data_IF_484671526706
#
_entry.id   IF_484671526706
#
_cell.length_a   1.000
_cell.length_b   1.000
_cell.length_c   1.000
_cell.angle_alpha   90.00
_cell.angle_beta   90.00
_cell.angle_gamma   90.00
#
_symmetry.space_group_name_H-M   'P 1'
#
loop_
_entity.id
_entity.type
_entity.pdbx_description
1 polymer ?
#
# COMPACT_ATOMS: atom_id res chain seq x y z
N UNK A 1 10.83 -14.68 -8.72
CA UNK A 1 10.53 -13.52 -8.52
C UNK A 1 11.03 -12.91 -7.86
N UNK A 2 11.64 -11.47 -8.98
CA UNK A 2 12.85 -10.51 -8.42
C UNK A 2 11.64 -9.71 -7.39
N UNK A 3 12.32 -9.59 -5.66
CA UNK A 3 11.45 -9.12 -5.20
C UNK A 3 12.18 -7.40 -5.33
N UNK A 4 11.68 -6.36 -5.18
CA UNK A 4 11.81 -5.10 -5.17
C UNK A 4 11.86 -4.46 -3.91
N UNK A 5 13.00 -3.12 -3.25
CA UNK A 5 12.16 -2.20 -2.64
C UNK A 5 10.62 -1.50 -2.69
N UNK A 6 9.91 -1.12 -1.78
CA UNK A 6 8.80 -0.61 -2.02
C UNK A 6 8.51 1.04 -2.52
N UNK A 7 8.36 1.26 -3.59
CA UNK A 7 7.83 2.66 -3.93
C UNK A 7 7.23 3.40 -2.65
N UNK A 8 7.58 4.59 -2.06
CA UNK A 8 7.22 5.61 -1.27
C UNK A 8 6.19 6.62 -2.07
N UNK A 9 5.25 6.98 -1.80
CA UNK A 9 4.33 8.38 -2.34
C UNK A 9 4.07 8.82 -0.80
N UNK A 10 3.58 10.28 -1.61
CA UNK A 10 2.75 10.91 -0.14
C UNK A 10 2.15 12.33 -0.33
N UNK A 11 1.05 11.66 -0.02
CA UNK A 11 0.09 12.85 -0.19
C UNK A 11 0.70 13.79 0.93
N UNK A 12 0.75 15.06 0.55
CA UNK A 12 1.54 15.99 1.19
C UNK A 12 0.14 17.47 2.02
N UNK A 13 0.63 18.00 3.16
CA UNK A 13 -0.75 18.54 3.64
C UNK A 13 -0.34 20.14 3.14
N UNK A 14 -0.98 21.22 2.99
CA UNK A 14 -0.71 22.78 2.43
C UNK A 14 -1.80 23.40 2.54
N UNK A 15 -1.74 24.37 2.92
CA UNK A 15 -2.69 25.79 2.58
C UNK A 15 -3.72 25.58 1.27
N UNK A 16 -3.21 25.30 0.03
CA UNK A 16 -3.62 25.03 -1.46
C UNK A 16 -3.73 23.60 -1.63
N UNK A 17 -4.70 22.91 -1.12
CA UNK A 17 -5.00 21.00 -1.05
C UNK A 17 -5.21 20.95 -2.20
N UNK A 18 -5.84 21.43 -3.51
CA UNK A 18 -5.81 20.93 -5.11
C UNK A 18 -4.37 21.25 -5.77
N UNK A 19 -3.36 21.99 -5.39
CA UNK A 19 -1.72 21.18 -5.50
C UNK A 19 -1.05 20.44 -4.82
N UNK A 20 -1.54 19.98 -3.58
CA UNK A 20 -1.11 18.96 -3.15
C UNK A 20 -1.59 16.97 -3.97
N UNK A 21 -2.92 17.71 -4.65
CA UNK A 21 -3.79 16.07 -5.20
C UNK A 21 -3.12 16.48 -6.58
N UNK A 22 -2.54 17.10 -7.25
CA UNK A 22 -2.20 17.25 -8.27
C UNK A 22 -0.84 16.52 -8.36
N UNK A 23 0.43 17.27 -7.20
CA UNK A 23 1.28 16.47 -7.33
C UNK A 23 1.06 15.15 -7.17
N UNK A 24 0.46 14.66 -6.15
CA UNK A 24 0.08 13.53 -5.35
C UNK A 24 0.02 12.34 -6.84
N UNK A 25 -1.27 12.68 -7.67
CA UNK A 25 -1.33 12.16 -8.84
C UNK A 25 -0.18 12.19 -9.84
N UNK A 26 0.55 13.26 -10.26
CA UNK A 26 2.10 12.93 -10.77
C UNK A 26 2.86 12.08 -10.57
N UNK A 27 3.18 12.02 -9.19
CA UNK A 27 4.04 11.00 -8.55
C UNK A 27 3.56 9.73 -9.15
N UNK A 28 2.38 9.67 -8.92
CA UNK A 28 1.68 7.80 -8.95
C UNK A 28 1.72 7.45 -10.24
N UNK A 29 1.59 8.68 -11.62
CA UNK A 29 1.76 8.53 -12.49
C UNK A 29 3.13 8.32 -13.14
N UNK A 30 3.95 8.65 -12.42
CA UNK A 30 5.56 8.70 -12.50
C UNK A 30 5.87 7.49 -12.36
N UNK A 31 5.87 6.74 -11.14
CA UNK A 31 5.66 5.46 -10.34
C UNK A 31 5.49 4.40 -11.06
N UNK A 32 4.10 4.18 -11.70
CA UNK A 32 3.29 3.53 -12.43
C UNK A 32 4.18 3.18 -13.64
N UNK A 33 4.37 4.16 -14.27
CA UNK A 33 4.86 4.22 -15.43
C UNK A 33 6.69 3.32 -15.36
N UNK A 34 7.28 3.69 -14.48
CA UNK A 34 8.83 3.45 -14.16
C UNK A 34 8.46 1.89 -13.53
N UNK A 35 7.70 1.53 -12.85
CA UNK A 35 7.43 -0.11 -12.34
C UNK A 35 6.61 -0.63 -13.01
N UNK A 36 5.99 -0.30 -14.35
CA UNK A 36 5.29 -1.06 -15.04
C UNK A 36 4.63 -2.21 -14.47
N UNK A 37 3.60 -1.97 -13.18
CA UNK A 37 3.53 -3.54 -12.49
C UNK A 37 2.27 -4.14 -12.98
N UNK A 38 2.06 -5.43 -12.92
CA UNK A 38 0.82 -5.91 -13.11
C UNK A 38 -0.55 -5.49 -12.64
N UNK A 39 -0.13 -5.43 -11.17
CA UNK A 39 -1.23 -4.58 -10.06
C UNK A 39 -0.86 -4.02 -9.20
N UNK A 40 -1.79 -3.11 -8.74
CA UNK A 40 -1.63 -2.29 -7.38
C UNK A 40 -2.33 -2.83 -6.46
N UNK A 41 -2.00 -2.79 -5.39
CA UNK A 41 -2.68 -3.43 -4.24
C UNK A 41 -2.78 -2.58 -2.79
N UNK A 42 -4.02 -1.74 -2.80
CA UNK A 42 -4.13 -1.11 -1.35
C UNK A 42 -5.20 -1.75 -0.18
N UNK A 43 -3.88 -2.28 0.80
CA UNK A 43 -3.74 -2.72 2.19
C UNK A 43 -5.00 -1.67 2.55
N UNK A 44 -6.16 -2.64 3.29
CA UNK A 44 -7.37 -2.14 4.74
C UNK A 44 -6.28 -1.65 5.51
N UNK A 45 -6.97 -0.66 6.24
CA UNK A 45 -6.63 -0.54 7.25
C UNK A 45 -6.69 -1.19 8.71
N UNK A 46 -5.74 -1.28 9.32
CA UNK A 46 -6.27 -2.21 10.79
C UNK A 46 -7.27 -1.64 11.40
N UNK A 47 -8.18 -2.46 12.11
CA UNK A 47 -9.18 -1.80 12.68
C UNK A 47 -8.54 -1.26 14.20
N UNK A 48 -8.20 -0.48 14.42
CA UNK A 48 -7.86 -0.11 16.06
C UNK A 48 -8.86 -0.03 16.84
N UNK A 49 -8.68 0.26 18.19
CA UNK A 49 -9.35 0.21 18.95
C UNK A 49 -9.92 1.52 19.67
N UNK A 50 -9.73 2.49 18.27
CA UNK A 50 -10.26 3.74 18.79
C UNK A 50 -10.43 4.28 16.67
N UNK A 51 -11.77 4.98 16.84
CA UNK A 51 -12.52 5.22 15.75
C UNK A 51 -11.51 6.23 15.17
N UNK A 52 -11.24 5.97 13.79
CA UNK A 52 -10.21 7.28 13.43
C UNK A 52 -10.68 8.84 13.21
N UNK A 53 -10.08 9.76 13.13
CA UNK A 53 -10.75 11.02 13.19
C UNK A 53 -10.77 11.12 12.01
N UNK A 54 -12.09 11.93 11.65
CA UNK A 54 -12.42 12.34 10.24
C UNK A 54 -11.64 13.07 9.26
N UNK A 55 -10.24 13.98 10.04
CA UNK A 55 -8.89 14.09 9.61
C UNK A 55 -8.16 13.53 9.24
N UNK A 56 -8.01 12.73 9.47
CA UNK A 56 -6.93 11.48 9.71
C UNK A 56 -7.14 10.64 8.40
N UNK A 57 -8.59 10.12 8.02
CA UNK A 57 -9.18 9.56 7.13
C UNK A 57 -8.79 10.11 6.07
N UNK A 58 -9.34 11.58 5.97
CA UNK A 58 -9.49 12.20 4.80
C UNK A 58 -8.30 12.46 3.63
N UNK A 59 -6.99 12.30 4.03
CA UNK A 59 -5.91 12.63 3.22
C UNK A 59 -5.62 10.94 3.04
N UNK A 60 -6.05 10.15 3.75
CA UNK A 60 -5.36 8.67 3.02
C UNK A 60 -6.55 8.41 2.16
N UNK A 61 -7.62 8.38 2.19
CA UNK A 61 -9.01 8.30 1.38
C UNK A 61 -8.68 9.00 0.12
N UNK A 62 -8.25 9.78 0.33
CA UNK A 62 -7.64 10.68 -1.20
C UNK A 62 -6.74 10.20 -1.75
N UNK A 63 -5.35 10.02 -1.05
CA UNK A 63 -4.82 8.93 -1.70
C UNK A 63 -5.02 7.80 -2.31
N UNK A 64 -5.95 7.00 -1.77
CA UNK A 64 -6.09 5.80 -2.08
C UNK A 64 -7.12 5.82 -3.01
N UNK A 65 -7.40 6.80 -3.56
CA UNK A 65 -8.36 6.83 -4.31
C UNK A 65 -7.97 7.30 -6.22
N UNK A 66 -6.59 8.36 -5.63
CA UNK A 66 -6.18 8.96 -6.73
C UNK A 66 -5.28 7.97 -7.29
N UNK A 67 -4.57 6.91 -6.31
CA UNK A 67 -3.80 6.31 -6.59
C UNK A 67 -4.70 4.96 -7.68
N UNK A 68 -5.61 4.36 -6.89
CA UNK A 68 -6.78 3.64 -7.56
C UNK A 68 -7.25 4.38 -9.12
N UNK A 69 -7.31 5.27 -8.97
CA UNK A 69 -7.89 6.33 -10.26
C UNK A 69 -6.46 6.48 -11.59
N UNK A 70 -5.60 6.29 -10.54
CA UNK A 70 -4.30 6.59 -12.08
C UNK A 70 -3.86 5.02 -12.66
N UNK A 71 -4.08 4.45 -10.98
CA UNK A 71 -3.73 2.61 -12.43
C UNK A 71 -4.99 2.34 -12.76
N UNK A 72 -6.37 2.55 -13.00
CA UNK A 72 -7.17 2.39 -14.03
C UNK A 72 -6.40 2.95 -15.52
N UNK A 73 -6.28 4.09 -15.34
CA UNK A 73 -6.11 5.05 -16.07
C UNK A 73 -4.36 4.32 -17.04
N UNK A 74 -4.46 3.66 -16.34
CA UNK A 74 -2.49 3.21 -16.39
C UNK A 74 -2.77 1.54 -17.34
N UNK A 75 -4.04 1.18 -17.03
CA UNK A 75 -4.67 -0.22 -17.44
C UNK A 75 -3.91 -1.39 -16.39
N UNK A 76 -3.77 -0.83 -15.14
CA UNK A 76 -2.93 -1.79 -14.35
C UNK A 76 -4.23 -1.80 -13.12
N UNK A 77 -4.43 -3.31 -13.18
CA UNK A 77 -5.35 -4.19 -12.41
C UNK A 77 -5.54 -3.68 -10.85
N UNK A 78 -6.26 -2.41 -9.99
CA UNK A 78 -5.83 -2.14 -8.69
C UNK A 78 -6.98 -3.44 -7.75
N UNK A 79 -6.66 -3.77 -6.75
CA UNK A 79 -7.18 -4.57 -5.11
C UNK A 79 -7.18 -3.59 -4.10
N UNK A 80 -8.34 -4.29 -3.25
CA UNK A 80 -8.27 -3.76 -2.34
C UNK A 80 -8.08 -5.43 -1.32
N UNK A 81 -6.94 -5.16 -0.61
CA UNK A 81 -7.10 -6.20 0.24
C UNK A 81 -7.01 -6.17 1.64
N UNK A 82 -8.17 -7.41 1.95
CA UNK A 82 -8.47 -7.16 3.79
C UNK A 82 -7.54 -7.31 4.52
N UNK A 83 -7.22 -7.20 5.65
CA UNK A 83 -6.41 -7.85 6.14
C UNK A 83 -6.35 -9.06 6.78
N UNK A 84 -7.54 -9.46 6.83
CA UNK A 84 -8.20 -11.25 7.24
C UNK A 84 -7.59 -11.89 6.01
N UNK A 85 -8.00 -11.68 4.96
CA UNK A 85 -7.65 -12.20 3.45
C UNK A 85 -6.13 -12.30 3.47
N UNK A 86 -5.52 -11.14 3.67
CA UNK A 86 -3.94 -11.19 3.69
C UNK A 86 -3.46 -12.44 4.76
N UNK A 87 -3.55 -12.25 5.65
CA UNK A 87 -3.26 -12.74 6.81
C UNK A 87 -3.49 -14.43 6.17
N UNK A 88 -5.01 -14.51 5.84
CA UNK A 88 -5.69 -16.47 5.37
C UNK A 88 -4.52 -16.43 4.62
N UNK A 89 -4.55 -16.06 3.73
CA UNK A 89 -3.10 -16.41 1.94
C UNK A 89 -2.06 -16.57 2.59
N UNK A 90 -1.12 -15.59 3.35
CA UNK A 90 0.21 -15.72 3.58
C UNK A 90 0.20 -16.54 5.38
N UNK A 91 -0.51 -17.98 5.97
CA UNK A 91 -0.71 -18.55 6.81
C UNK A 91 -0.27 -17.84 8.21
N UNK A 92 -0.56 -16.21 8.41
CA UNK A 92 -0.25 -15.68 9.49
C UNK A 92 -1.00 -15.75 10.69
N UNK A 93 -0.70 -15.48 11.97
CA UNK A 93 -1.30 -15.75 13.39
C UNK A 93 -2.37 -14.57 13.33
N UNK A 94 -3.48 -14.64 13.60
CA UNK A 94 -4.56 -13.76 13.76
C UNK A 94 -4.57 -12.84 14.66
N UNK A 95 -3.66 -12.81 15.78
CA UNK A 95 -3.21 -11.84 16.89
C UNK A 95 -1.93 -11.60 16.65
N UNK A 96 -1.66 -10.14 16.85
CA UNK A 96 -0.33 -9.20 16.77
C UNK A 96 -1.05 -8.60 15.73
N UNK A 97 -0.10 -7.38 15.33
CA UNK A 97 0.37 -6.35 14.10
C UNK A 97 0.98 -6.97 13.03
N UNK A 98 0.18 -7.05 11.87
CA UNK A 98 0.75 -7.90 10.52
C UNK A 98 2.57 -7.57 10.41
N UNK A 99 2.71 -5.80 10.63
CA UNK A 99 3.90 -5.85 10.79
C UNK A 99 5.23 -6.67 11.53
N UNK A 100 4.26 -7.19 12.79
CA UNK A 100 5.10 -7.95 13.71
C UNK A 100 5.33 -9.26 13.26
N UNK A 101 4.67 -9.79 11.92
CA UNK A 101 4.97 -11.00 11.28
C UNK A 101 5.72 -11.07 10.31
N UNK A 102 6.19 -10.01 9.53
CA UNK A 102 7.00 -9.63 8.24
C UNK A 102 8.09 -10.76 8.16
N UNK A 103 8.83 -11.04 9.07
CA UNK A 103 9.88 -11.48 9.42
C UNK A 103 9.76 -12.88 8.78
N UNK A 104 8.52 -13.62 8.83
CA UNK A 104 7.61 -14.77 8.68
C UNK A 104 7.42 -14.72 7.10
N UNK A 105 7.64 -13.99 6.01
CA UNK A 105 7.09 -13.86 5.23
C UNK A 105 8.71 -13.83 4.18
N UNK A 106 9.51 -12.66 4.77
CA UNK A 106 10.54 -12.41 3.99
C UNK A 106 11.69 -12.65 4.55
N UNK A 107 12.91 -13.42 4.57
CA UNK A 107 14.00 -13.98 4.85
C UNK A 107 15.11 -12.77 4.93
N UNK A 108 14.68 -11.77 4.24
CA UNK A 108 16.14 -10.91 4.16
C UNK A 108 15.34 -9.40 3.52
N UNK A 109 15.92 -8.91 4.30
CA UNK A 109 15.11 -6.87 3.58
C UNK A 109 16.12 -6.67 2.16
N UNK A 110 14.94 -6.72 1.41
CA UNK A 110 15.16 -5.88 -0.37
C UNK A 110 15.12 -4.14 -0.08
N UNK A 111 16.54 -4.17 0.89
CA UNK A 111 16.90 -2.10 1.02
C UNK A 111 16.86 -1.61 2.05
N UNK A 112 17.83 -0.61 2.30
CA UNK A 112 18.04 0.18 3.76
C UNK A 112 16.90 0.32 4.30
N UNK A 113 15.81 0.87 3.80
CA UNK A 113 14.70 1.29 4.36
C UNK A 113 13.55 0.36 4.42
N UNK A 114 13.65 -0.85 4.40
CA UNK A 114 12.23 -2.09 4.32
C UNK A 114 11.82 -1.75 6.22
N UNK A 115 10.98 -0.51 6.61
CA UNK A 115 10.52 -0.77 7.55
C UNK A 115 8.93 -0.61 7.55
N UNK A 116 8.74 -0.57 9.12
CA UNK A 116 7.38 -0.24 8.99
C UNK A 116 6.09 -0.22 7.64
N UNK A 117 5.57 1.26 7.32
CA UNK A 117 4.68 1.00 6.02
C UNK A 117 5.41 0.54 5.24
N UNK A 118 6.43 0.07 4.56
CA UNK A 118 6.80 -0.24 3.30
C UNK A 118 6.93 -1.78 3.50
N UNK A 119 7.11 -2.40 4.60
CA UNK A 119 7.04 -4.01 5.37
C UNK A 119 5.15 -4.30 4.85
N UNK A 120 4.14 -3.65 5.10
CA UNK A 120 2.97 -3.98 4.88
C UNK A 120 2.72 -3.59 3.92
N UNK A 121 3.50 -3.33 2.77
CA UNK A 121 2.84 -2.66 1.46
C UNK A 121 3.90 -4.53 0.33
N UNK A 122 4.37 -4.76 0.78
CA UNK A 122 5.48 -5.68 0.83
C UNK A 122 4.71 -6.58 0.61
N UNK A 123 4.08 -7.30 2.01
CA UNK A 123 2.95 -8.30 2.52
C UNK A 123 1.88 -8.21 1.96
N UNK A 124 1.12 -6.94 1.62
CA UNK A 124 0.07 -7.32 0.67
C UNK A 124 0.30 -7.50 -0.50
N UNK A 125 1.71 -7.07 -1.33
CA UNK A 125 1.35 -7.32 -2.84
C UNK A 125 2.10 -8.93 -2.70
N UNK A 126 2.75 -9.49 -1.49
CA UNK A 126 3.10 -10.86 -1.89
C UNK A 126 1.57 -11.84 -1.33
N UNK A 127 0.67 -11.20 -0.40
CA UNK A 127 -0.06 -12.25 0.06
C UNK A 127 -1.37 -12.05 -1.68
N UNK A 128 -1.54 -10.92 -2.59
CA UNK A 128 -2.06 -10.97 -3.43
C UNK A 128 -1.21 -11.84 -4.48
N UNK A 129 0.07 -12.03 -4.89
CA UNK A 129 0.35 -13.13 -5.87
C UNK A 129 0.23 -14.04 -5.19
N UNK A 130 0.19 -14.62 -4.09
CA UNK A 130 0.27 -16.45 -3.48
C UNK A 130 -1.82 -15.94 -3.76
N UNK A 131 -2.60 -15.58 -3.67
CA UNK A 131 -4.21 -15.58 -3.40
C UNK A 131 -4.27 -15.65 -5.20
N UNK A 132 -3.22 -15.94 -6.62
CA UNK A 132 -3.36 -16.41 -7.73
C UNK A 132 -3.49 -17.57 -7.93
#
# INVERSE_FOLDING_TARGET
MLETEPTYLELRDGPHAGYAIVAFRDECVHALTALSPNRVVILDMEPGRRVPKVADMRTRFTAEALLASCAVDAEVTCVRLARATLRSRLGLPRKGAVADHVASVFDTPVGKYWTKKRDLAAVAARAEIVGE
#
